data_IF_619714112753
#
_entry.id   IF_619714112753
#
_cell.length_a   1.000
_cell.length_b   1.000
_cell.length_c   1.000
_cell.angle_alpha   90.00
_cell.angle_beta   90.00
_cell.angle_gamma   90.00
#
_symmetry.space_group_name_H-M   'P 1'
#
loop_
_entity.id
_entity.type
_entity.pdbx_description
1 polymer ?
#
# COMPACT_ATOMS: atom_id res chain seq x y z
N UNK A 1 -11.10 -7.04 -12.53
CA UNK A 1 -10.89 -6.06 -11.62
C UNK A 1 -10.81 -4.63 -12.64
N UNK A 2 -11.33 -3.75 -11.79
CA UNK A 2 -11.68 -2.28 -12.42
C UNK A 2 -10.17 -1.59 -12.50
N UNK A 3 -10.01 -0.71 -13.27
CA UNK A 3 -8.63 0.36 -12.74
C UNK A 3 -8.69 1.25 -11.32
N UNK A 4 -9.81 1.28 -10.63
CA UNK A 4 -9.95 1.73 -9.33
C UNK A 4 -9.76 0.68 -8.09
N UNK A 5 -10.57 -0.43 -8.52
CA UNK A 5 -10.04 -1.55 -7.48
C UNK A 5 -7.95 -1.66 -7.88
N UNK A 6 -7.85 -1.72 -8.57
CA UNK A 6 -6.44 -2.07 -8.69
C UNK A 6 -5.69 -1.48 -8.15
N UNK A 7 -5.20 -0.19 -8.16
CA UNK A 7 -5.05 1.17 -7.47
C UNK A 7 -5.33 0.97 -6.07
N UNK A 8 -6.21 0.45 -5.97
CA UNK A 8 -6.85 0.32 -4.30
C UNK A 8 -6.26 -0.50 -3.64
N UNK A 9 -5.56 -1.55 -4.03
CA UNK A 9 -4.81 -2.93 -4.07
C UNK A 9 -3.63 -2.76 -4.15
N UNK A 10 -2.99 -2.07 -5.33
CA UNK A 10 -1.58 -1.17 -5.12
C UNK A 10 -1.12 -0.66 -3.38
N UNK A 11 -2.10 0.18 -3.36
CA UNK A 11 -1.96 1.00 -1.99
C UNK A 11 -2.24 0.29 -1.25
N UNK A 12 -3.24 -0.77 -1.14
CA UNK A 12 -3.18 -1.79 0.06
C UNK A 12 -1.80 -2.37 0.76
N UNK A 13 -1.23 -2.45 -0.60
CA UNK A 13 -0.13 -3.41 -0.73
C UNK A 13 0.96 -2.45 -0.41
N UNK A 14 1.43 -1.10 -0.86
CA UNK A 14 1.98 -0.09 -0.74
C UNK A 14 2.21 -0.06 1.23
N UNK A 15 0.95 0.35 1.74
CA UNK A 15 0.33 0.93 3.27
C UNK A 15 1.29 -0.55 4.24
N UNK A 16 1.14 -2.02 3.39
CA UNK A 16 0.98 -3.01 4.81
C UNK A 16 2.76 -3.44 4.27
N UNK A 17 3.29 -3.47 3.22
CA UNK A 17 5.06 -3.72 3.14
C UNK A 17 5.81 -2.25 2.95
N UNK A 18 5.41 -0.73 2.91
CA UNK A 18 6.34 0.20 2.48
C UNK A 18 7.29 -0.08 1.69
N UNK A 19 7.88 -0.85 0.81
CA UNK A 19 8.53 -0.76 -0.30
C UNK A 19 8.20 -1.98 -1.25
N UNK A 20 8.08 -1.56 -2.26
CA UNK A 20 8.00 -3.56 -2.85
C UNK A 20 8.61 -2.80 -4.59
N UNK A 21 8.35 -3.18 -5.64
CA UNK A 21 9.06 -3.05 -6.97
C UNK A 21 7.88 -3.17 -7.82
N UNK A 22 7.71 -2.51 -9.17
CA UNK A 22 7.40 -2.46 -10.52
C UNK A 22 6.74 -3.73 -11.02
N UNK A 23 7.99 -4.58 -11.06
CA UNK A 23 7.70 -6.07 -11.84
C UNK A 23 6.84 -6.58 -10.93
N UNK A 24 7.15 -6.56 -9.17
CA UNK A 24 6.25 -7.11 -8.47
C UNK A 24 4.97 -7.21 -8.23
N UNK A 25 4.52 -5.95 -8.15
CA UNK A 25 3.01 -5.78 -8.50
C UNK A 25 2.55 -6.15 -9.58
N UNK A 26 3.14 -6.03 -11.14
CA UNK A 26 2.70 -6.42 -12.27
C UNK A 26 2.46 -7.95 -12.01
N UNK A 27 3.60 -8.62 -11.61
CA UNK A 27 2.87 -10.27 -11.05
C UNK A 27 1.76 -10.58 -10.47
N UNK A 28 1.99 -9.69 -9.34
CA UNK A 28 0.71 -9.81 -8.05
C UNK A 28 -0.57 -9.57 -8.83
N UNK A 29 -0.63 -8.44 -10.00
CA UNK A 29 -2.08 -8.47 -9.88
C UNK A 29 -2.54 -8.75 -11.41
N UNK A 30 -1.39 -9.24 -12.19
CA UNK A 30 -2.00 -9.78 -13.26
C UNK A 30 -2.00 -9.14 -14.23
N UNK A 31 -0.91 -7.97 -14.62
CA UNK A 31 -0.88 -6.79 -15.47
C UNK A 31 0.26 -6.66 -15.95
N UNK A 32 0.38 -5.88 -16.87
CA UNK A 32 1.53 -5.44 -17.70
C UNK A 32 2.49 -4.62 -16.42
N UNK A 33 4.19 -4.33 -16.81
CA UNK A 33 4.64 -3.27 -16.03
C UNK A 33 4.69 -2.04 -16.64
N UNK A 34 4.02 -2.03 -17.91
CA UNK A 34 3.15 -0.53 -18.17
C UNK A 34 1.52 0.09 -17.21
N UNK A 35 1.20 -1.02 -17.31
CA UNK A 35 -0.17 -1.11 -16.57
C UNK A 35 0.27 -0.44 -15.28
N UNK A 36 0.68 -0.54 -14.62
CA UNK A 36 1.28 -0.28 -13.20
C UNK A 36 1.88 0.81 -13.38
N UNK A 37 2.86 1.47 -13.76
CA UNK A 37 3.38 2.46 -14.17
C UNK A 37 2.98 3.97 -14.18
N UNK A 38 1.29 3.59 -15.04
CA UNK A 38 0.31 4.24 -15.34
C UNK A 38 -0.50 4.26 -13.81
N UNK A 39 -0.53 3.34 -13.45
CA UNK A 39 -1.28 2.96 -12.15
C UNK A 39 -0.52 4.23 -10.80
N UNK A 40 0.60 4.39 -10.77
CA UNK A 40 1.46 4.92 -9.85
C UNK A 40 1.68 6.05 -9.85
N UNK A 41 1.85 6.91 -11.52
CA UNK A 41 1.65 8.02 -11.49
C UNK A 41 0.41 8.76 -11.33
N UNK A 42 -0.73 8.03 -11.40
CA UNK A 42 -2.34 8.19 -11.50
C UNK A 42 -1.96 8.49 -9.62
N UNK A 43 -2.08 7.56 -9.04
CA UNK A 43 -1.54 7.95 -7.21
C UNK A 43 -1.16 8.65 -6.90
N UNK A 44 0.45 9.18 -7.95
CA UNK A 44 1.50 10.14 -7.22
C UNK A 44 1.06 12.01 -7.71
N UNK A 45 0.39 11.90 -8.80
CA UNK A 45 0.52 13.12 -8.96
C UNK A 45 -1.27 13.24 -9.08
N UNK A 46 -2.26 12.85 -9.26
CA UNK A 46 -3.31 12.92 -9.24
C UNK A 46 -4.43 12.35 -7.95
N UNK A 47 -3.47 12.11 -7.04
CA UNK A 47 -4.08 11.72 -5.94
C UNK A 47 -3.36 12.15 -4.91
N UNK A 48 -2.13 12.38 -5.52
CA UNK A 48 -0.91 12.65 -4.34
C UNK A 48 -0.64 12.02 -3.17
N UNK A 49 -0.51 10.86 -3.33
CA UNK A 49 0.05 9.95 -2.43
C UNK A 49 1.86 9.80 -2.27
N UNK A 50 2.12 10.04 -1.51
CA UNK A 50 3.68 10.20 -1.38
C UNK A 50 4.50 8.73 -1.59
N UNK A 51 4.33 8.35 -2.71
CA UNK A 51 5.28 7.58 -3.61
C UNK A 51 6.66 7.63 -4.21
N UNK A 52 7.99 6.95 -3.53
CA UNK A 52 8.87 7.88 -4.36
C UNK A 52 9.27 6.65 -5.11
N UNK A 53 10.05 6.45 -6.20
CA UNK A 53 10.07 5.80 -7.45
C UNK A 53 11.73 6.09 -7.58
N UNK A 54 12.81 4.94 -8.09
CA UNK A 54 13.52 4.71 -7.77
C UNK A 54 13.87 4.23 -9.44
N UNK A 55 14.73 4.58 -9.82
CA UNK A 55 15.57 4.21 -11.40
C UNK A 55 16.76 2.98 -11.03
N UNK A 56 16.25 2.26 -12.06
CA UNK A 56 17.56 0.75 -11.51
C UNK A 56 16.99 -0.81 -11.87
N UNK A 57 17.63 -1.46 -11.50
CA UNK A 57 16.88 -2.46 -11.87
C UNK A 57 15.77 -2.81 -10.92
N UNK A 58 14.55 -2.62 -11.27
CA UNK A 58 13.52 -3.58 -10.78
C UNK A 58 12.43 -2.46 -10.51
N UNK A 59 12.99 -1.01 -11.22
CA UNK A 59 11.48 -0.13 -10.81
C UNK A 59 11.36 0.05 -9.18
N UNK A 60 11.92 0.60 -8.58
CA UNK A 60 11.51 0.20 -6.77
C UNK A 60 10.59 1.36 -6.51
N UNK A 61 9.53 1.17 -5.66
CA UNK A 61 8.49 1.91 -5.03
C UNK A 61 8.79 2.04 -3.55
N UNK A 62 8.58 2.72 -3.13
CA UNK A 62 8.82 3.34 -1.72
C UNK A 62 7.59 4.23 -1.17
N UNK A 63 6.73 3.74 -0.15
CA UNK A 63 5.63 4.66 0.42
C UNK A 63 6.88 5.42 1.29
N UNK A 64 6.53 6.52 1.58
CA UNK A 64 7.03 7.45 2.46
C UNK A 64 6.07 7.67 3.62
N UNK A 65 6.47 8.53 4.86
CA UNK A 65 5.77 8.23 5.88
C UNK A 65 4.66 9.08 5.62
N UNK A 66 3.05 8.17 5.13
CA UNK A 66 1.90 8.88 4.90
C UNK A 66 0.71 8.78 6.45
N UNK A 67 0.29 9.50 6.40
CA UNK A 67 -1.22 9.39 7.48
C UNK A 67 -1.80 10.40 6.91
N UNK A 68 -2.98 10.06 7.11
CA UNK A 68 -4.33 10.86 6.59
C UNK A 68 -4.55 11.81 7.15
N UNK A 69 -4.78 13.05 6.62
CA UNK A 69 -4.58 14.30 7.44
C UNK A 69 -5.72 14.19 8.21
N UNK A 70 -7.25 14.10 7.61
CA UNK A 70 -8.23 14.30 7.91
C UNK A 70 -9.09 12.77 8.96
N UNK A 71 -8.12 11.98 9.12
CA UNK A 71 -8.95 10.41 9.51
C UNK A 71 -8.32 10.80 11.09
N UNK A 72 -9.36 10.26 11.92
CA UNK A 72 -9.16 10.22 13.36
C UNK A 72 -8.09 9.06 13.51
N UNK A 73 -7.17 9.36 14.11
CA UNK A 73 -6.12 8.51 14.69
C UNK A 73 -6.52 7.36 15.39
N UNK A 74 -6.67 6.34 14.92
CA UNK A 74 -6.49 4.83 16.16
C UNK A 74 -6.28 4.99 18.02
N UNK A 75 -7.21 4.58 18.32
CA UNK A 75 -6.65 4.71 20.30
C UNK A 75 -5.71 3.85 20.30
N UNK A 76 -4.96 3.60 21.58
CA UNK A 76 -3.79 3.07 21.78
C UNK A 76 -4.91 1.89 21.93
N UNK A 77 -6.01 1.61 22.72
CA UNK A 77 -6.68 -0.19 22.59
C UNK A 77 -7.34 -0.70 21.19
N UNK A 78 -7.42 -0.20 20.15
CA UNK A 78 -7.77 -0.39 18.73
C UNK A 78 -6.37 -0.30 18.17
N UNK A 79 -5.05 0.00 18.43
CA UNK A 79 -4.43 -0.48 17.71
C UNK A 79 -3.76 -1.49 18.59
N UNK A 80 -3.71 -2.05 19.71
CA UNK A 80 -3.46 -2.90 20.58
C UNK A 80 -4.12 -3.92 20.10
N UNK A 81 -5.40 -4.31 19.77
CA UNK A 81 -6.40 -5.56 19.34
C UNK A 81 -5.77 -5.77 18.02
N UNK A 82 -5.81 -4.46 17.37
CA UNK A 82 -5.18 -5.13 15.85
C UNK A 82 -4.10 -5.54 15.75
N UNK A 83 -3.19 -5.16 16.09
CA UNK A 83 -1.73 -5.76 16.14
C UNK A 83 -1.97 -6.93 16.78
N UNK A 84 -2.67 -7.57 17.94
CA UNK A 84 -2.93 -9.00 17.97
C UNK A 84 -3.51 -9.45 17.02
N UNK A 85 -4.19 -9.44 16.66
CA UNK A 85 -5.11 -10.05 15.48
C UNK A 85 -4.19 -10.20 14.03
N UNK A 86 -3.28 -9.03 14.05
CA UNK A 86 -2.10 -9.32 12.78
C UNK A 86 -1.51 -10.98 13.28
N UNK A 87 -1.01 -11.21 14.57
CA UNK A 87 -0.46 -12.23 14.49
C UNK A 87 -1.42 -13.70 14.53
N UNK A 88 -2.34 -13.87 14.55
CA UNK A 88 -3.07 -14.84 14.48
C UNK A 88 -4.19 -14.69 13.47
N UNK A 89 -3.85 -14.60 12.51
CA UNK A 89 -4.94 -14.09 11.33
C UNK A 89 -3.91 -15.23 10.35
N UNK A 90 -4.92 -15.14 9.06
CA UNK A 90 -4.04 -15.44 8.03
C UNK A 90 -3.52 -14.36 7.29
N UNK A 91 -2.60 -14.63 6.36
CA UNK A 91 -1.59 -13.77 5.70
C UNK A 91 -2.57 -12.46 5.13
N UNK A 92 -3.41 -12.45 4.58
CA UNK A 92 -3.97 -11.81 3.52
C UNK A 92 -4.54 -10.54 4.37
N UNK A 93 -5.25 -11.42 5.66
CA UNK A 93 -6.05 -10.28 6.66
C UNK A 93 -4.61 -9.53 7.23
N UNK A 94 -3.56 -10.24 7.31
CA UNK A 94 -3.03 -9.45 8.55
C UNK A 94 -2.32 -8.39 7.35
N UNK A 95 -2.40 -8.25 6.15
CA UNK A 95 -2.12 -7.50 5.36
C UNK A 95 -2.60 -6.42 5.42
N UNK A 96 -3.62 -6.51 5.60
CA UNK A 96 -5.00 -5.47 5.39
C UNK A 96 -4.84 -5.07 7.01
N UNK A 97 -4.32 -5.19 7.80
CA UNK A 97 -4.98 -4.72 9.32
C UNK A 97 -3.22 -4.11 9.33
N UNK A 98 -2.10 -4.59 9.01
CA UNK A 98 -1.40 -3.93 8.66
C UNK A 98 -1.11 -2.43 8.31
N UNK A 99 -2.06 -2.85 6.88
CA UNK A 99 -1.99 -1.30 6.00
C UNK A 99 -2.80 -0.47 6.97
N UNK A 100 -3.81 -0.70 7.64
CA UNK A 100 -4.57 0.09 8.38
C UNK A 100 -3.75 0.69 10.00
N UNK A 101 -2.61 0.05 10.54
CA UNK A 101 -2.17 -0.01 11.70
C UNK A 101 -1.04 1.61 11.21
N UNK A 102 -0.50 1.17 9.64
CA UNK A 102 0.40 2.09 9.07
C UNK A 102 -0.01 3.46 8.40
N UNK A 103 -0.89 3.59 8.23
CA UNK A 103 -2.01 4.55 7.95
C UNK A 103 -2.71 5.44 9.14
N UNK A 104 -2.96 4.61 10.22
CA UNK A 104 -3.91 5.25 10.93
C UNK A 104 -3.62 5.37 12.99
N UNK A 105 -2.40 4.69 13.05
CA UNK A 105 -1.78 4.57 14.51
C UNK A 105 -0.77 5.81 14.41
#
# INVERSE_FOLDING_TARGET
MSVNERRNEIMRILLAVKQTTIPRLAESLGVSVSTIKRDILALTVDEGFPIDTSRGNGGGLVLRDFRHPHLHILSKEQISVLRALTSTTDEYTASVLTGILNAYA
#
